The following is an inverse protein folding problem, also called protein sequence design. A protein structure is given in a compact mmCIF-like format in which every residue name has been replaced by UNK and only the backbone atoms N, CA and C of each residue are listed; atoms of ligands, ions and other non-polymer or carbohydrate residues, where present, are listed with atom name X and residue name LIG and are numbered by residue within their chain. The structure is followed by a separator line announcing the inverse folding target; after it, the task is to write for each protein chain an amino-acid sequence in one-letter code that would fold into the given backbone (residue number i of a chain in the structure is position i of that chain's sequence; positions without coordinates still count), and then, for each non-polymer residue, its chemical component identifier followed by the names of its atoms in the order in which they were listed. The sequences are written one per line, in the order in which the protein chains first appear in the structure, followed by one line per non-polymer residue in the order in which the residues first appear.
data_IF_319836920752
#
_entry.id   IF_319836920752
#
_cell.length_a   1.000
_cell.length_b   1.000
_cell.length_c   1.000
_cell.angle_alpha   90.00
_cell.angle_beta   90.00
_cell.angle_gamma   90.00
#
_symmetry.space_group_name_H-M   'P 1'
#
loop_
_entity.id
_entity.type
_entity.pdbx_description
1 polymer ?
#
# COMPACT_ATOMS: atom_id res chain seq x y z
N UNK A 1 19.36 -7.10 3.35
CA UNK A 1 17.57 -7.36 2.41
C UNK A 1 17.78 -7.54 0.69
N UNK A 2 17.60 -8.27 0.27
CA UNK A 2 17.97 -8.82 -0.97
C UNK A 2 16.66 -7.99 -1.78
N UNK A 3 16.90 -7.28 -2.34
CA UNK A 3 15.88 -6.50 -3.32
C UNK A 3 15.04 -7.53 -4.61
N UNK A 4 14.04 -6.96 -4.33
CA UNK A 4 13.00 -8.15 -5.68
C UNK A 4 13.57 -8.30 -6.86
N UNK A 5 13.45 -9.27 -7.83
CA UNK A 5 14.21 -9.12 -8.98
C UNK A 5 12.95 -7.99 -9.46
N UNK A 6 11.63 -8.06 -9.45
CA UNK A 6 10.84 -7.62 -9.97
C UNK A 6 11.30 -6.29 -10.22
N UNK A 7 11.11 -5.62 -10.73
CA UNK A 7 11.46 -3.82 -10.89
C UNK A 7 10.36 -3.36 -10.65
N UNK A 8 9.01 -3.72 -11.25
CA UNK A 8 7.37 -2.98 -10.67
C UNK A 8 7.05 -3.45 -9.33
N UNK A 9 7.86 -4.97 -8.67
CA UNK A 9 7.79 -4.62 -7.15
C UNK A 9 8.21 -3.45 -6.49
N UNK A 10 9.83 -3.52 -6.83
CA UNK A 10 10.38 -2.72 -6.40
C UNK A 10 9.69 -1.11 -6.28
N UNK A 11 9.42 -1.23 -7.71
CA UNK A 11 8.53 0.70 -7.71
C UNK A 11 7.50 0.56 -6.93
N UNK A 12 6.49 0.02 -6.69
CA UNK A 12 5.43 -0.40 -6.10
C UNK A 12 5.49 -0.17 -4.52
N UNK A 13 7.21 -1.15 -4.02
CA UNK A 13 7.19 -0.99 -2.39
C UNK A 13 7.66 0.62 -2.32
N UNK A 14 8.30 1.10 -3.49
CA UNK A 14 9.61 2.41 -3.17
C UNK A 14 8.14 3.21 -3.72
N UNK A 15 6.57 2.95 -3.44
CA UNK A 15 5.50 4.48 -3.20
C UNK A 15 5.43 4.74 -2.18
N UNK A 16 5.40 3.50 -1.27
CA UNK A 16 5.06 3.09 -0.16
C UNK A 16 5.77 3.86 1.10
N UNK A 17 7.09 3.38 0.60
CA UNK A 17 8.48 4.02 1.74
C UNK A 17 8.58 5.89 1.11
N UNK A 18 7.73 6.27 -0.23
CA UNK A 18 7.88 7.22 -0.31
C UNK A 18 6.71 7.86 0.09
N UNK A 19 5.76 7.72 0.69
CA UNK A 19 4.76 8.16 1.43
C UNK A 19 5.35 7.94 2.69
N UNK A 20 5.96 6.59 3.75
CA UNK A 20 6.18 7.68 4.83
C UNK A 20 7.56 8.31 5.03
N UNK A 21 8.47 8.80 3.95
CA UNK A 21 9.10 9.75 3.77
C UNK A 21 8.22 11.43 4.12
N UNK A 22 7.41 11.19 3.38
CA UNK A 22 6.28 12.44 3.40
C UNK A 22 5.78 12.62 4.63
N UNK A 23 5.52 11.34 5.68
CA UNK A 23 5.07 11.36 6.98
C UNK A 23 6.30 12.03 8.13
N UNK A 24 7.52 11.70 7.54
CA UNK A 24 8.58 11.61 8.26
C UNK A 24 8.45 13.16 8.33
N UNK A 25 8.47 14.15 7.08
CA UNK A 25 8.32 15.46 6.69
C UNK A 25 7.44 16.58 7.07
N UNK A 26 6.23 15.63 7.87
CA UNK A 26 5.14 16.44 8.62
C UNK A 26 3.85 15.98 7.38
N UNK A 27 3.76 15.08 6.91
CA UNK A 27 2.71 14.74 5.95
C UNK A 27 1.83 14.55 6.07
N UNK A 28 1.31 13.66 7.17
CA UNK A 28 0.55 12.44 7.94
C UNK A 28 -0.79 12.70 7.23
N UNK A 29 -1.78 13.65 7.14
CA UNK A 29 -2.40 13.49 6.64
C UNK A 29 -2.92 12.68 4.70
N UNK A 30 -1.58 12.92 4.23
CA UNK A 30 -1.55 11.91 3.18
C UNK A 30 -2.03 10.50 3.49
N UNK A 31 -2.86 9.97 2.21
CA UNK A 31 -2.68 8.45 2.11
C UNK A 31 -2.15 8.10 1.00
N UNK A 32 -2.37 6.73 0.81
CA UNK A 32 -1.75 6.18 -0.08
C UNK A 32 -2.90 4.90 -0.23
N UNK A 33 -3.44 4.57 -1.89
CA UNK A 33 -4.65 3.65 -2.38
C UNK A 33 -3.15 2.63 -3.37
N UNK A 34 -3.01 1.73 -2.75
CA UNK A 34 -2.20 1.04 -3.97
C UNK A 34 -3.37 -0.13 -4.84
N UNK A 35 -3.44 -0.20 -6.03
CA UNK A 35 -4.53 -0.52 -6.92
C UNK A 35 -3.77 -1.28 -8.05
N UNK A 36 -4.92 -1.54 -8.97
CA UNK A 36 -4.43 -2.54 -10.37
C UNK A 36 -5.46 -1.93 -11.32
N UNK A 37 -4.86 -1.21 -12.40
CA UNK A 37 -5.85 -1.15 -13.95
C UNK A 37 -5.67 -2.60 -14.71
N UNK A 38 -6.01 -1.85 -16.03
CA UNK A 38 -5.59 -3.07 -17.02
C UNK A 38 -4.55 -2.61 -17.37
N UNK A 39 -3.35 -1.57 -16.68
CA UNK A 39 -1.95 -0.94 -17.22
C UNK A 39 -1.21 -1.53 -16.43
N UNK A 40 -1.65 -2.27 -15.08
CA UNK A 40 -0.95 -2.84 -14.27
C UNK A 40 -0.61 -1.85 -13.35
N UNK A 41 -0.15 -2.18 -12.24
CA UNK A 41 0.07 -1.47 -10.44
C UNK A 41 -0.04 -0.04 -10.50
N UNK A 42 -0.75 0.33 -10.28
CA UNK A 42 -1.21 2.08 -9.26
C UNK A 42 -0.53 2.25 -8.14
N UNK A 43 -0.41 3.64 -7.89
CA UNK A 43 -0.28 3.97 -6.00
C UNK A 43 -0.76 5.42 -6.43
N UNK A 44 -2.00 5.32 -5.72
CA UNK A 44 -2.71 6.91 -5.69
C UNK A 44 -2.67 7.74 -4.44
N UNK A 45 -2.08 8.43 -4.22
CA UNK A 45 -1.96 9.57 -3.03
C UNK A 45 -2.83 10.86 -3.09
N UNK A 46 -3.81 11.30 -2.03
CA UNK A 46 -4.18 12.01 -1.52
C UNK A 46 -4.99 12.31 -0.31
N UNK A 47 -4.73 13.89 0.07
CA UNK A 47 -5.39 13.79 1.32
C UNK A 47 -6.67 13.09 2.05
N UNK A 48 -6.60 12.83 3.55
CA UNK A 48 -7.14 11.51 4.19
C UNK A 48 -8.56 11.97 3.59
N UNK A 49 -9.33 12.94 3.45
CA UNK A 49 -11.06 13.58 3.32
C UNK A 49 -10.71 12.97 1.90
N UNK A 50 -9.71 12.41 0.97
CA UNK A 50 -10.69 11.76 -0.18
C UNK A 50 -10.75 9.88 -0.17
N UNK A 51 -10.50 9.55 1.09
CA UNK A 51 -10.55 8.18 1.28
C UNK A 51 -11.61 7.74 2.54
N UNK A 52 -12.23 6.48 2.06
CA UNK A 52 -13.63 6.34 2.82
C UNK A 52 -12.78 5.87 4.57
N UNK A 53 -13.69 5.48 5.08
CA UNK A 53 -13.59 5.29 6.69
C UNK A 53 -12.46 4.34 6.63
N UNK A 54 -11.98 2.75 5.86
CA UNK A 54 -11.18 2.25 5.88
C UNK A 54 -9.98 2.40 6.05
N UNK A 55 -9.35 3.76 5.55
CA UNK A 55 -8.25 4.72 5.14
C UNK A 55 -7.45 4.65 4.16
N UNK A 56 -8.25 3.19 3.08
CA UNK A 56 -6.77 2.92 2.55
C UNK A 56 -7.42 2.83 0.86
N UNK A 57 -8.71 3.47 0.85
CA UNK A 57 -9.62 3.33 -0.29
C UNK A 57 -9.67 4.90 -0.83
N UNK A 58 -9.76 5.01 -2.40
CA UNK A 58 -9.95 6.29 -2.47
C UNK A 58 -11.49 5.78 -3.37
N UNK A 59 -13.09 6.32 -3.51
CA UNK A 59 -14.13 6.10 -3.91
C UNK A 59 -13.59 6.28 -5.60
N UNK A 60 -14.43 5.53 -6.16
CA UNK A 60 -13.93 5.56 -7.92
C UNK A 60 -14.19 6.63 -8.55
N UNK A 61 -15.25 7.13 -7.82
CA UNK A 61 -15.95 8.48 -8.01
C UNK A 61 -15.05 9.62 -8.21
N UNK A 62 -14.14 10.09 -6.94
CA UNK A 62 -13.20 10.81 -6.78
C UNK A 62 -11.55 10.21 -7.17
N UNK A 63 -11.29 9.58 -8.00
CA UNK A 63 -10.20 8.86 -8.57
C UNK A 63 -9.44 9.81 -9.96
N UNK A 64 -10.37 10.44 -10.35
CA UNK A 64 -10.08 11.78 -11.60
C UNK A 64 -10.09 12.99 -10.72
N UNK A 65 -10.23 13.19 -9.38
CA UNK A 65 -10.16 14.56 -8.64
C UNK A 65 -8.62 14.86 -9.23
N UNK A 66 -8.42 16.55 -8.75
CA UNK A 66 -7.13 17.35 -9.07
C UNK A 66 -6.00 17.02 -7.97
N UNK A 67 -6.51 16.79 -7.05
CA UNK A 67 -6.44 16.26 -5.49
C UNK A 67 -5.74 14.95 -5.13
N UNK A 68 -6.17 14.22 -6.38
CA UNK A 68 -5.66 12.95 -6.33
C UNK A 68 -4.00 12.20 -7.13
N UNK A 69 -3.08 12.12 -6.44
CA UNK A 69 -1.79 12.21 -7.81
C UNK A 69 -1.84 10.52 -7.84
N UNK A 70 -1.64 10.33 -9.13
CA UNK A 70 -2.05 8.92 -9.10
C UNK A 70 -0.39 8.32 -10.20
N UNK A 71 0.44 7.14 -9.81
CA UNK A 71 1.47 7.04 -10.60
C UNK A 71 0.99 5.92 -12.27
N UNK A 72 1.74 6.54 -13.15
CA UNK A 72 1.44 5.98 -14.24
C UNK A 72 2.56 4.18 -14.68
N UNK A 73 1.93 3.83 -15.88
CA UNK A 73 2.83 2.74 -16.24
C UNK A 73 3.80 2.90 -16.31
N UNK A 74 5.12 2.45 -15.35
CA UNK A 74 6.14 2.34 -15.75
C UNK A 74 6.62 3.55 -14.66
N UNK A 75 6.45 4.86 -14.52
CA UNK A 75 6.59 6.12 -14.11
C UNK A 75 6.15 6.44 -13.02
N UNK A 76 6.73 6.95 -12.03
CA UNK A 76 5.94 8.08 -10.74
C UNK A 76 5.32 9.01 -11.49
N UNK A 77 4.21 9.14 -11.47
CA UNK A 77 3.25 10.51 -11.55
C UNK A 77 3.40 10.98 -12.78
N UNK A 78 4.08 9.64 -14.02
CA UNK A 78 4.56 10.70 -15.06
C UNK A 78 6.12 11.41 -15.28
N UNK A 79 6.88 11.37 -14.29
CA UNK A 79 7.64 11.93 -14.33
C UNK A 79 8.93 10.56 -14.83
N UNK A 80 9.86 11.87 -15.95
CA UNK A 80 10.69 11.14 -16.58
C UNK A 80 12.24 11.13 -15.85
N UNK A 81 12.19 11.57 -14.80
CA UNK A 81 13.43 12.22 -14.14
C UNK A 81 13.71 11.59 -12.89
N UNK A 82 13.10 10.19 -12.65
CA UNK A 82 13.27 9.28 -11.55
C UNK A 82 14.06 8.38 -11.27
N UNK A 83 15.21 8.18 -12.50
CA UNK A 83 16.12 7.54 -12.29
C UNK A 83 17.13 7.15 -11.46
N UNK A 84 17.27 6.32 -10.60
CA UNK A 84 18.21 5.89 -9.71
C UNK A 84 17.11 6.96 -8.52
N UNK A 85 16.40 7.48 -8.16
CA UNK A 85 15.69 8.18 -7.19
C UNK A 85 15.43 6.72 -6.13
N UNK A 86 15.58 7.59 -4.94
CA UNK A 86 15.14 6.87 -3.63
C UNK A 86 13.93 7.37 -3.15
N UNK A 87 13.16 6.53 -2.24
CA UNK A 87 12.03 7.17 -1.64
C UNK A 87 11.93 8.66 -1.41
N UNK A 88 13.11 9.14 -0.45
CA UNK A 88 13.12 10.22 -0.03
C UNK A 88 13.30 11.69 -1.46
N UNK A 89 14.16 11.16 -2.43
CA UNK A 89 14.27 12.08 -3.28
C UNK A 89 12.74 12.07 -4.03
N UNK A 90 12.56 10.80 -4.12
CA UNK A 90 10.72 11.31 -4.93
C UNK A 90 9.96 11.58 -3.86
N UNK A 91 9.88 12.01 -2.45
CA UNK A 91 8.79 12.77 -1.42
C UNK A 91 9.56 14.27 -1.86
N UNK A 92 10.65 14.70 -1.84
CA UNK A 92 11.13 15.93 -2.20
C UNK A 92 10.08 16.70 -3.39
N UNK A 93 10.53 15.50 -4.51
CA UNK A 93 9.93 15.83 -5.72
C UNK A 93 8.22 16.18 -5.64
N UNK A 94 7.53 14.73 -4.97
CA UNK A 94 5.93 14.78 -4.57
C UNK A 94 5.38 16.44 -4.29
N UNK A 95 6.29 16.81 -3.53
CA UNK A 95 5.93 18.20 -2.25
C UNK A 95 6.40 19.29 -3.38
N UNK A 96 7.52 19.14 -4.27
CA UNK A 96 7.38 20.41 -5.38
C UNK A 96 6.40 20.52 -6.25
N UNK A 97 6.14 19.16 -6.74
CA UNK A 97 5.65 18.94 -8.05
C UNK A 97 3.63 19.04 -7.70
N UNK A 98 3.75 18.72 -6.54
CA UNK A 98 2.07 18.40 -5.91
C UNK A 98 2.00 19.30 -5.01
N UNK A 99 2.17 20.71 -5.02
CA UNK A 99 2.07 21.35 -3.33
C UNK A 99 0.78 21.67 -2.93
N UNK A 100 0.05 21.46 -3.82
CA UNK A 100 -1.00 21.88 -3.05
C UNK A 100 -2.18 20.18 -2.57
N UNK A 101 -1.84 19.53 -2.84
CA UNK A 101 -1.65 17.84 -2.06
C UNK A 101 -1.10 17.79 -0.98
N UNK A 102 0.41 18.12 -1.00
CA UNK A 102 1.20 18.04 0.05
C UNK A 102 1.12 18.84 0.74
N UNK A 103 0.13 20.24 0.79
CA UNK A 103 -0.35 21.46 2.06
C UNK A 103 -1.66 20.79 2.35
N UNK A 104 -2.47 20.45 1.75
CA UNK A 104 -3.74 19.45 1.95
C UNK A 104 -3.43 18.42 3.11
N UNK A 105 -2.19 17.55 3.15
CA UNK A 105 -1.52 16.61 4.05
C UNK A 105 -0.98 16.79 4.91
N UNK A 106 -0.31 18.03 5.52
CA UNK A 106 0.20 18.72 6.66
C UNK A 106 -0.38 18.21 7.69
N UNK A 107 0.46 17.87 8.80
CA UNK A 107 -0.40 17.40 10.01
C UNK A 107 -0.09 16.21 10.57
N UNK A 108 -0.29 15.87 11.65
CA UNK A 108 -0.01 14.24 12.64
C UNK A 108 -1.05 13.24 12.79
N UNK A 109 -0.80 12.42 12.38
CA UNK A 109 -1.55 11.20 12.58
C UNK A 109 -0.96 9.80 12.86
N UNK A 110 -0.14 9.71 13.65
CA UNK A 110 0.63 9.08 14.03
C UNK A 110 0.22 7.07 13.90
N UNK A 111 -0.97 7.35 13.90
CA UNK A 111 -1.78 5.54 13.97
C UNK A 111 -1.55 5.60 12.38
N UNK A 112 -1.92 6.49 11.17
CA UNK A 112 -1.73 5.52 10.15
C UNK A 112 -0.08 5.92 10.04
N UNK A 113 0.85 6.62 10.16
CA UNK A 113 2.38 6.73 9.99
C UNK A 113 2.63 5.32 10.62
N UNK A 114 1.97 5.03 11.69
CA UNK A 114 2.56 3.42 12.32
C UNK A 114 2.57 2.25 11.97
N UNK A 115 0.56 2.70 11.39
CA UNK A 115 0.42 1.60 10.49
C UNK A 115 1.00 1.36 9.46
N UNK A 116 1.55 2.28 8.70
CA UNK A 116 2.09 2.33 6.83
C UNK A 116 3.69 1.94 7.22
N UNK A 117 4.11 2.28 8.40
CA UNK A 117 5.59 1.81 8.93
C UNK A 117 5.53 0.10 9.33
N UNK A 118 4.70 -0.33 9.70
CA UNK A 118 4.24 -1.92 9.90
C UNK A 118 4.07 -2.30 9.01
N UNK A 119 3.01 -1.63 7.79
CA UNK A 119 3.07 -2.54 6.33
C UNK A 119 4.30 -2.51 5.81
N UNK A 120 5.08 -1.59 5.63
CA UNK A 120 6.36 -1.30 4.96
C UNK A 120 6.82 -3.05 5.64
N UNK A 121 7.15 -3.16 6.50
CA UNK A 121 8.33 -3.88 7.36
C UNK A 121 7.73 -5.08 6.96
N UNK A 122 6.00 -5.45 7.24
CA UNK A 122 5.54 -6.33 6.56
C UNK A 122 5.95 -7.22 5.34
N UNK A 123 6.01 -6.04 3.76
CA UNK A 123 6.20 -6.41 2.75
C UNK A 123 8.00 -6.69 2.68
N UNK A 124 8.76 -6.18 3.46
CA UNK A 124 9.88 -6.45 3.78
C UNK A 124 10.53 -8.01 3.18
N UNK A 125 9.91 -8.83 3.80
CA UNK A 125 9.98 -10.09 3.77
C UNK A 125 10.03 -10.28 2.48
N UNK A 126 9.48 -9.88 1.29
CA UNK A 126 9.34 -10.97 0.15
C UNK A 126 8.56 -9.94 -1.05
N UNK A 127 8.16 -10.74 -2.26
CA UNK A 127 7.87 -10.23 -3.21
C UNK A 127 6.30 -9.71 -3.07
N UNK A 128 5.93 -8.58 -2.55
CA UNK A 128 4.92 -8.28 -1.93
C UNK A 128 4.11 -7.31 -1.99
N UNK A 129 3.26 -7.00 -2.36
CA UNK A 129 2.38 -5.54 -2.85
C UNK A 129 0.70 -5.65 -1.82
N UNK A 130 0.39 -5.02 -1.08
CA UNK A 130 -0.84 -4.41 -1.39
C UNK A 130 -1.77 -4.12 -2.34
N UNK A 131 -2.99 -4.64 -2.48
CA UNK A 131 -3.87 -4.50 -3.21
C UNK A 131 -5.16 -4.08 -2.75
N UNK A 132 -5.97 -3.25 -3.06
CA UNK A 132 -7.49 -3.07 -2.58
C UNK A 132 -8.30 -2.94 -3.59
N UNK A 133 -7.65 -2.84 -4.93
CA UNK A 133 -9.04 -3.08 -5.94
C UNK A 133 -8.09 -3.22 -7.59
N UNK A 134 -8.98 -3.86 -8.41
CA UNK A 134 -9.24 -3.64 -9.73
C UNK A 134 -10.10 -3.72 -10.96
N UNK A 135 -9.98 -3.25 -12.03
CA UNK A 135 -11.44 -3.62 -12.87
C UNK A 135 -12.05 -4.63 -13.11
N UNK A 136 -12.33 -5.82 -12.66
CA UNK A 136 -12.96 -6.92 -12.63
C UNK A 136 -12.88 -7.28 -11.18
N UNK A 137 -12.36 -7.03 -10.37
CA UNK A 137 -13.18 -7.41 -8.94
C UNK A 137 -14.59 -7.08 -8.47
N UNK A 138 -14.77 -8.24 -7.94
CA UNK A 138 -16.32 -8.48 -7.41
C UNK A 138 -16.42 -7.61 -5.98
N UNK A 139 -16.71 -6.53 -5.71
CA UNK A 139 -16.75 -5.71 -4.44
C UNK A 139 -16.81 -4.45 -4.46
N UNK A 140 -16.06 -3.55 -3.78
CA UNK A 140 -15.85 -2.58 -3.30
C UNK A 140 -14.47 -2.43 -2.47
N UNK A 141 -13.62 -1.38 -2.99
CA UNK A 141 -12.26 -1.57 -1.89
C UNK A 141 -13.06 -0.60 -0.61
N UNK A 142 -13.97 0.32 -0.54
CA UNK A 142 -14.65 0.89 0.77
C UNK A 142 -14.92 -0.31 1.67
N UNK A 143 -15.41 -1.71 0.87
CA UNK A 143 -16.38 -2.34 1.72
C UNK A 143 -15.18 -3.80 2.56
N UNK A 144 -13.68 -3.22 1.93
CA UNK A 144 -12.78 -4.10 2.06
C UNK A 144 -12.50 -3.87 3.97
N UNK A 145 -12.56 -5.43 4.63
CA UNK A 145 -12.08 -5.33 6.41
C UNK A 145 -10.76 -6.13 6.25
N UNK A 146 -9.68 -5.97 5.60
CA UNK A 146 -8.27 -6.02 5.57
C UNK A 146 -7.82 -5.65 4.67
N UNK A 147 -6.48 -5.39 4.45
CA UNK A 147 -5.69 -4.93 3.34
C UNK A 147 -4.95 -6.21 2.83
N UNK A 148 -5.83 -6.77 1.93
CA UNK A 148 -5.27 -7.74 1.07
C UNK A 148 -3.98 -7.40 0.45
N UNK A 149 -3.04 -8.64 0.36
CA UNK A 149 -1.35 -8.42 -0.11
C UNK A 149 -1.41 -9.75 -1.25
N UNK A 150 -1.07 -9.03 -2.34
CA UNK A 150 -0.44 -10.00 -3.45
C UNK A 150 1.20 -10.36 -3.54
N UNK A 151 1.27 -11.96 -3.81
CA UNK A 151 2.27 -12.56 -3.68
C UNK A 151 3.02 -13.02 -4.97
N UNK A 152 4.11 -12.16 -5.16
CA UNK A 152 4.66 -12.27 -6.56
C UNK A 152 4.81 -14.01 -6.76
N UNK A 153 4.19 -14.74 -8.23
CA UNK A 153 4.27 -16.03 -8.53
C UNK A 153 3.46 -16.94 -7.82
N UNK A 154 2.31 -16.87 -6.89
CA UNK A 154 0.92 -17.05 -6.11
C UNK A 154 -0.16 -17.04 -7.29
N UNK A 155 -1.18 -17.82 -6.60
CA UNK A 155 -2.37 -17.46 -7.39
C UNK A 155 -3.14 -16.32 -6.13
N UNK A 156 -3.38 -15.13 -7.15
CA UNK A 156 -3.56 -13.93 -5.91
C UNK A 156 -5.07 -13.54 -6.07
N UNK A 157 -5.59 -14.33 -6.65
CA UNK A 157 -7.10 -14.54 -7.68
C UNK A 157 -7.68 -15.65 -7.66
N UNK A 158 -9.08 -15.55 -7.17
CA UNK A 158 -9.99 -17.31 -7.27
C UNK A 158 -10.92 -16.19 -8.32
N UNK A 159 -11.74 -17.36 -9.05
CA UNK A 159 -12.84 -16.94 -10.32
C UNK A 159 -14.38 -17.23 -9.34
N UNK A 160 -15.30 -15.87 -9.37
CA UNK A 160 -16.55 -16.22 -9.37
C UNK A 160 -17.31 -15.93 -10.70
N UNK A 161 -17.26 -16.94 -11.42
CA UNK A 161 -18.29 -16.82 -12.70
C UNK A 161 -17.13 -15.84 -13.55
N UNK A 162 -17.61 -14.50 -13.89
CA UNK A 162 -16.99 -13.71 -15.04
C UNK A 162 -16.10 -12.52 -14.06
N UNK A 163 -16.26 -12.62 -12.60
CA UNK A 163 -15.80 -11.75 -11.79
C UNK A 163 -14.16 -12.68 -11.02
N UNK A 164 -13.62 -11.76 -10.25
CA UNK A 164 -12.82 -12.20 -9.23
C UNK A 164 -12.46 -11.50 -7.94
N UNK A 165 -12.60 -12.44 -6.83
CA UNK A 165 -11.86 -12.08 -6.05
C UNK A 165 -10.45 -12.17 -5.62
N UNK A 166 -10.36 -11.77 -4.69
CA UNK A 166 -9.16 -11.51 -3.76
C UNK A 166 -8.58 -13.08 -3.44
N UNK A 167 -7.77 -13.98 -3.55
CA UNK A 167 -8.05 -15.42 -3.25
C UNK A 167 -7.72 -15.07 -1.29
N UNK A 168 -8.17 -16.07 -0.84
CA UNK A 168 -8.20 -16.03 0.44
C UNK A 168 -6.95 -16.92 1.04
N UNK A 169 -5.84 -17.42 0.03
CA UNK A 169 -5.04 -18.20 0.60
C UNK A 169 -3.73 -16.38 0.37
N UNK A 170 -4.12 -15.18 0.31
CA UNK A 170 -3.36 -14.03 0.04
C UNK A 170 -3.15 -13.75 1.50
N UNK A 171 -1.82 -13.51 2.28
CA UNK A 171 -2.09 -12.98 3.43
C UNK A 171 -2.62 -11.43 3.90
N UNK A 172 -3.25 -11.37 4.64
CA UNK A 172 -3.70 -10.52 4.68
C UNK A 172 -3.13 -9.19 5.95
N UNK A 173 -3.12 -7.92 5.97
CA UNK A 173 -2.69 -6.97 6.73
C UNK A 173 -3.98 -6.06 7.50
N UNK A 174 -4.02 -5.81 8.73
CA UNK A 174 -5.01 -5.24 9.82
C UNK A 174 -5.15 -3.22 8.81
N UNK A 175 -6.14 -3.07 8.51
CA UNK A 175 -6.77 -1.68 8.20
C UNK A 175 -6.40 -0.45 9.14
N UNK A 176 -5.61 0.60 8.39
CA UNK A 176 -5.49 1.31 9.44
C UNK A 176 -6.84 2.07 10.44
N UNK A 177 -6.37 2.25 11.59
CA UNK A 177 -7.82 2.79 12.63
C UNK A 177 -8.73 2.00 12.88
N UNK A 178 -8.84 0.27 12.33
CA UNK A 178 -9.31 -0.43 13.61
C UNK A 178 -8.55 -0.43 14.94
N UNK A 179 -9.01 -0.29 15.33
CA UNK A 179 -8.72 -0.47 17.19
C UNK A 179 -8.92 -2.28 17.24
N UNK A 180 -7.87 -2.57 17.78
CA UNK A 180 -7.92 -4.14 17.94
C UNK A 180 -9.51 -4.23 18.62
N UNK A 181 -9.97 -5.11 18.47
CA UNK A 181 -11.48 -5.55 19.13
C UNK A 181 -11.32 -6.54 20.16
N UNK A 182 -10.73 -5.89 21.34
CA UNK A 182 -10.96 -6.98 22.69
C UNK A 182 -9.45 -7.86 22.48
N UNK A 183 -8.07 -7.30 23.04
CA UNK A 183 -7.70 -8.31 23.53
C UNK A 183 -5.89 -8.34 23.14
N UNK A 184 -5.24 -7.53 23.48
CA UNK A 184 -3.87 -8.17 24.34
C UNK A 184 -3.33 -9.52 23.53
N UNK A 185 -3.87 -9.83 22.33
CA UNK A 185 -3.00 -11.39 22.14
C UNK A 185 -2.46 -11.12 20.84
N UNK A 186 -2.22 -10.30 20.12
CA UNK A 186 -1.51 -9.80 19.09
C UNK A 186 0.02 -9.48 19.66
N UNK A 187 -0.04 -9.02 20.53
CA UNK A 187 1.98 -9.21 21.31
C UNK A 187 2.07 -10.19 21.80
N UNK A 188 0.87 -11.17 21.93
CA UNK A 188 1.08 -12.23 23.01
C UNK A 188 1.06 -13.73 22.35
N UNK A 189 0.70 -13.92 21.05
CA UNK A 189 0.29 -15.09 20.02
C UNK A 189 0.74 -14.71 18.60
N UNK A 190 1.94 -13.87 18.28
CA UNK A 190 2.65 -14.33 17.27
C UNK A 190 4.00 -14.96 18.14
N UNK A 191 4.29 -16.36 17.23
CA UNK A 191 5.21 -16.94 17.02
C UNK A 191 6.48 -15.95 16.76
N UNK A 192 6.95 -15.19 18.00
CA UNK A 192 8.56 -14.41 17.69
C UNK A 192 8.92 -14.48 16.54
N UNK A 193 9.59 -13.61 15.83
CA UNK A 193 9.85 -13.58 14.61
C UNK A 193 11.35 -15.07 14.15
N UNK A 194 11.64 -15.85 15.26
CA UNK A 194 12.57 -16.42 15.18
C UNK A 194 11.45 -18.11 14.89
N UNK A 195 10.15 -18.41 15.13
CA UNK A 195 9.38 -19.51 14.75
C UNK A 195 9.23 -19.52 13.91
N UNK A 196 8.61 -18.39 13.20
CA UNK A 196 8.78 -18.80 11.73
C UNK A 196 9.73 -18.97 10.99
N UNK A 197 10.59 -18.77 11.25
CA UNK A 197 11.94 -18.83 10.33
C UNK A 197 12.57 -20.56 10.96
N UNK A 198 12.22 -20.91 11.99
CA UNK A 198 12.25 -22.17 12.34
C UNK A 198 11.77 -23.27 11.61
N UNK A 199 10.30 -23.19 11.18
CA UNK A 199 9.09 -23.68 10.49
C UNK A 199 9.55 -23.37 8.93
N UNK A 200 9.91 -22.43 8.76
CA UNK A 200 10.69 -22.34 6.73
C UNK A 200 11.36 -23.15 6.54
N UNK A 201 12.55 -23.50 8.00
CA UNK A 201 13.52 -24.44 8.15
C UNK A 201 13.48 -25.66 7.90
N UNK A 202 12.73 -26.21 8.51
CA UNK A 202 12.07 -27.97 8.51
C UNK A 202 11.60 -28.10 7.55
N UNK A 203 11.03 -26.85 6.29
CA UNK A 203 10.17 -27.71 5.76
C UNK A 203 11.53 -27.53 3.69
N UNK A 204 12.91 -27.25 4.22
CA UNK A 204 13.20 -27.72 3.60
C UNK A 204 14.32 -29.07 3.85
#
# INVERSE_FOLDING_TARGET
MMKSKYDWIRKAQRCLRMLSELHRLGFQHLRGMPYFNAQGFRFAIAPRHYFSDNGIAIPAAKLSDEFVAITGAGHYFNWTDTDGNDARALAEKFITRFPDIALAGKGRDWEYAGWLSELIGFLEQGDMIPTVWWEEMNGRPEDLSSLPVWVEGKGNIDWIGEKSVISQTNPRFPLPGEPESSGSDWWGRQPYWTDALHEMSQAM
#
